data_IF_713279598258
#
_entry.id   IF_713279598258
#
_cell.length_a   1.000
_cell.length_b   1.000
_cell.length_c   1.000
_cell.angle_alpha   90.00
_cell.angle_beta   90.00
_cell.angle_gamma   90.00
#
_symmetry.space_group_name_H-M   'P 1'
#
loop_
_entity.id
_entity.type
_entity.pdbx_description
1 polymer ?
#
# COMPACT_ATOMS: atom_id res chain seq x y z
N UNK A 1 -6.85 -6.84 -2.92
CA UNK A 1 -5.78 -7.04 -4.29
C UNK A 1 -6.49 -6.09 -5.11
N UNK A 2 -5.70 -4.77 -5.05
CA UNK A 2 -6.02 -4.04 -6.45
C UNK A 2 -4.79 -4.19 -7.66
N UNK A 3 -5.10 -4.28 -8.59
CA UNK A 3 -4.32 -3.59 -9.96
C UNK A 3 -3.73 -3.15 -10.15
N UNK A 4 -2.86 -2.22 -9.40
CA UNK A 4 -2.20 -1.32 -8.88
C UNK A 4 -0.86 -1.52 -8.87
N UNK A 5 -0.28 -1.92 -9.12
CA UNK A 5 1.31 -2.69 -8.93
C UNK A 5 2.61 -1.40 -9.31
N UNK A 6 3.97 -1.73 -9.67
CA UNK A 6 4.79 -1.19 -9.56
C UNK A 6 5.14 -0.70 -11.31
N UNK A 7 4.53 -1.62 -12.06
CA UNK A 7 4.90 -1.68 -13.23
C UNK A 7 3.78 -1.10 -14.24
N UNK A 8 2.38 -0.34 -13.12
CA UNK A 8 1.56 0.69 -13.62
C UNK A 8 1.74 1.84 -13.26
N UNK A 9 2.94 2.46 -12.42
CA UNK A 9 3.44 3.82 -12.39
C UNK A 9 3.98 4.10 -13.55
N UNK A 10 3.76 5.67 -13.33
CA UNK A 10 4.13 6.73 -13.74
C UNK A 10 5.44 7.21 -13.73
N UNK A 11 6.05 7.19 -12.54
CA UNK A 11 6.98 7.58 -11.90
C UNK A 11 7.59 6.52 -10.51
N UNK A 12 8.44 6.17 -10.56
CA UNK A 12 9.20 5.17 -9.72
C UNK A 12 8.58 5.52 -7.86
N UNK A 13 8.75 4.21 -7.54
CA UNK A 13 8.13 4.72 -5.86
C UNK A 13 6.19 4.81 -5.72
N UNK A 14 5.76 5.39 -7.17
CA UNK A 14 4.42 5.75 -6.74
C UNK A 14 3.20 4.79 -5.63
N UNK A 15 3.41 3.44 -6.65
CA UNK A 15 2.68 2.47 -6.13
C UNK A 15 3.02 2.40 -4.21
N UNK A 16 4.38 2.04 -4.31
CA UNK A 16 4.60 1.76 -2.95
C UNK A 16 4.38 2.91 -2.11
N UNK A 17 4.62 3.83 -2.25
CA UNK A 17 3.99 5.12 -1.45
C UNK A 17 2.57 5.23 -1.45
N UNK A 18 1.94 4.90 -1.98
CA UNK A 18 0.40 5.30 -2.10
C UNK A 18 -0.22 3.97 -1.40
N UNK A 19 -0.19 3.08 -1.63
CA UNK A 19 -0.07 1.53 -0.85
C UNK A 19 0.09 1.93 0.78
N UNK A 20 1.26 2.43 0.80
CA UNK A 20 2.26 2.57 2.21
C UNK A 20 1.06 3.41 2.98
N UNK A 21 0.94 4.30 2.20
CA UNK A 21 0.50 5.74 3.44
C UNK A 21 -1.20 6.04 3.54
N UNK A 22 -2.31 4.77 3.14
CA UNK A 22 -3.34 4.00 3.34
C UNK A 22 -3.61 4.44 4.33
N UNK A 23 -2.84 3.47 5.69
CA UNK A 23 -3.14 3.68 7.05
C UNK A 23 -2.44 4.78 8.22
N UNK A 24 -1.75 5.67 7.25
CA UNK A 24 -1.33 7.06 8.00
C UNK A 24 -2.47 7.63 8.02
N UNK A 25 -3.82 7.57 7.60
CA UNK A 25 -4.53 8.62 7.94
C UNK A 25 -6.15 8.69 6.82
N UNK A 26 -6.73 8.74 7.66
CA UNK A 26 -8.58 8.33 6.68
C UNK A 26 -9.04 9.33 7.21
N UNK A 27 -9.91 9.75 6.44
CA UNK A 27 -11.12 11.44 6.98
C UNK A 27 -11.57 10.91 8.29
N UNK A 28 -11.89 9.48 8.72
CA UNK A 28 -12.49 9.29 9.92
C UNK A 28 -11.15 9.13 11.09
N UNK A 29 -10.14 8.93 10.96
CA UNK A 29 -8.99 8.49 12.10
C UNK A 29 -7.55 8.69 11.26
N UNK A 30 -6.78 9.28 12.16
CA UNK A 30 -5.31 9.56 11.85
C UNK A 30 -4.25 8.17 12.04
N UNK A 31 -3.33 8.22 11.55
CA UNK A 31 -2.80 7.21 11.97
C UNK A 31 -2.67 6.53 13.31
N UNK A 32 -2.41 7.26 14.32
CA UNK A 32 -2.52 6.65 16.57
C UNK A 32 -3.53 6.00 16.13
N UNK A 33 -4.98 6.93 15.78
CA UNK A 33 -6.39 6.18 16.21
C UNK A 33 -6.45 4.77 15.69
N UNK A 34 -5.77 4.63 13.80
CA UNK A 34 -5.94 3.66 13.10
C UNK A 34 -5.06 2.67 13.84
N UNK A 35 -4.00 2.29 14.35
CA UNK A 35 -3.16 1.49 15.00
C UNK A 35 -3.74 1.52 16.43
N UNK A 36 -4.22 2.21 17.42
CA UNK A 36 -4.95 2.00 18.55
C UNK A 36 -6.42 0.92 18.76
N UNK A 37 -6.82 1.09 17.56
CA UNK A 37 -8.62 0.52 16.65
C UNK A 37 -7.97 -1.05 16.80
N UNK A 38 -6.98 -0.98 15.77
CA UNK A 38 -6.09 -2.53 15.17
C UNK A 38 -5.89 -3.24 16.64
N UNK A 39 -5.11 -2.84 17.27
CA UNK A 39 -3.88 -3.37 18.24
C UNK A 39 -5.60 -3.73 19.55
N UNK A 40 -6.73 -2.82 19.68
CA UNK A 40 -7.73 -2.78 20.71
C UNK A 40 -8.31 -4.20 20.39
N UNK A 41 -8.77 -4.66 18.68
CA UNK A 41 -9.46 -5.35 18.18
C UNK A 41 -8.57 -7.17 18.26
N UNK A 42 -7.14 -6.94 18.29
CA UNK A 42 -5.94 -7.89 18.42
C UNK A 42 -5.85 -8.11 16.96
N UNK A 43 -6.37 -7.12 15.95
CA UNK A 43 -5.91 -7.33 14.32
C UNK A 43 -4.72 -6.89 13.16
N UNK A 44 -4.53 -7.15 12.53
CA UNK A 44 -3.33 -7.10 12.16
C UNK A 44 -3.49 -6.73 10.62
N UNK A 45 -2.77 -5.32 9.70
CA UNK A 45 -3.22 -4.99 8.93
C UNK A 45 -1.56 -5.12 7.98
N UNK A 46 -1.63 -6.15 6.94
CA UNK A 46 -0.58 -5.64 5.98
C UNK A 46 -0.86 -4.81 4.61
N UNK A 47 0.30 -4.38 4.39
CA UNK A 47 -0.18 -3.15 3.32
C UNK A 47 1.34 -3.78 2.30
N UNK A 48 1.26 -4.40 0.98
CA UNK A 48 2.13 -4.62 0.30
C UNK A 48 2.04 -4.22 -1.11
N UNK A 49 3.10 -3.85 -2.06
CA UNK A 49 3.13 -3.42 -3.55
C UNK A 49 3.82 -4.66 -4.37
N UNK A 50 3.49 -5.35 -5.00
CA UNK A 50 4.22 -5.71 -6.44
C UNK A 50 4.34 -5.60 -7.72
N UNK A 51 4.87 -6.29 -8.10
CA UNK A 51 5.03 -5.81 -9.83
C UNK A 51 3.56 -5.18 -10.40
N UNK A 52 2.65 -6.36 -10.28
CA UNK A 52 1.60 -6.28 -11.11
C UNK A 52 0.38 -5.78 -9.81
N UNK A 53 0.27 -6.05 -8.47
CA UNK A 53 -0.56 -5.80 -7.73
C UNK A 53 -0.30 -4.63 -6.54
N UNK A 54 -1.27 -4.17 -6.06
CA UNK A 54 -1.39 -3.76 -4.37
C UNK A 54 -1.95 -4.69 -3.29
N UNK A 55 -1.65 -5.24 -2.47
CA UNK A 55 -1.88 -6.11 -1.27
C UNK A 55 -2.55 -5.09 -0.40
N UNK A 56 -4.01 -5.34 0.49
CA UNK A 56 -4.30 -4.58 1.46
C UNK A 56 -4.79 -6.20 2.24
N UNK A 57 -4.27 -6.47 3.15
CA UNK A 57 -4.33 -7.92 3.95
C UNK A 57 -4.95 -7.65 5.47
N UNK A 58 -5.88 -7.80 5.63
CA UNK A 58 -6.76 -7.83 7.04
C UNK A 58 -6.81 -9.08 8.35
N UNK A 59 -6.00 -9.38 9.00
CA UNK A 59 -6.27 -10.18 9.89
C UNK A 59 -7.10 -9.58 10.66
N UNK A 60 -8.43 -10.47 11.32
CA UNK A 60 -8.95 -10.69 12.19
C UNK A 60 -9.50 -11.83 12.77
N UNK A 61 -10.03 -11.59 14.11
CA UNK A 61 -10.76 -12.54 14.95
C UNK A 61 -12.37 -12.30 14.54
N UNK A 62 -13.17 -13.60 14.34
CA UNK A 62 -14.39 -13.60 13.45
C UNK A 62 -15.26 -12.66 14.62
N UNK A 63 -14.82 -12.92 16.00
CA UNK A 63 -15.84 -12.16 16.77
C UNK A 63 -15.42 -10.51 16.82
N UNK A 64 -14.76 -10.03 16.13
CA UNK A 64 -14.30 -8.61 15.66
C UNK A 64 -14.51 -8.01 14.30
N UNK A 65 -14.36 -8.99 13.42
CA UNK A 65 -14.69 -8.63 12.37
C UNK A 65 -15.52 -7.57 12.01
N UNK A 66 -16.66 -7.17 12.15
CA UNK A 66 -17.39 -6.14 11.92
C UNK A 66 -16.55 -5.18 12.18
N UNK A 67 -16.20 -4.62 13.51
CA UNK A 67 -15.12 -3.47 13.48
C UNK A 67 -14.36 -3.17 13.11
N UNK A 68 -13.68 -4.16 12.41
CA UNK A 68 -12.03 -3.83 12.08
C UNK A 68 -11.88 -3.88 10.06
N UNK A 69 -13.20 -4.70 9.32
CA UNK A 69 -13.92 -4.01 8.83
C UNK A 69 -14.29 -3.00 7.77
N UNK A 70 -15.00 -1.81 9.00
CA UNK A 70 -15.19 -0.50 9.12
C UNK A 70 -13.44 0.14 9.05
N UNK A 71 -13.00 0.20 9.88
CA UNK A 71 -11.43 0.34 10.01
C UNK A 71 -10.77 0.19 8.80
N UNK A 72 -11.11 -1.21 7.92
CA UNK A 72 -10.32 -1.40 6.41
C UNK A 72 -11.02 -0.46 5.70
N UNK A 73 -12.30 -0.76 5.47
CA UNK A 73 -13.50 0.28 4.65
C UNK A 73 -12.72 1.97 5.02
N UNK A 74 -12.28 2.45 6.13
CA UNK A 74 -11.45 3.68 5.80
C UNK A 74 -10.56 4.08 5.30
N UNK A 75 -9.63 2.88 5.81
CA UNK A 75 -8.67 2.87 4.79
C UNK A 75 -8.52 2.78 3.26
N UNK A 76 -9.12 1.85 2.91
CA UNK A 76 -9.22 1.76 1.48
C UNK A 76 -10.06 2.95 0.94
N UNK A 77 -11.02 3.41 1.22
CA UNK A 77 -12.01 4.68 0.43
C UNK A 77 -11.91 5.88 0.78
N UNK A 78 -11.36 6.11 1.83
CA UNK A 78 -11.13 7.67 2.70
C UNK A 78 -9.58 7.76 2.81
N UNK A 79 -8.63 7.41 1.84
CA UNK A 79 -7.18 7.87 2.60
C UNK A 79 -7.38 9.44 2.08
N UNK A 80 -6.50 10.14 3.05
CA UNK A 80 -6.13 11.26 3.39
C UNK A 80 -4.23 11.91 2.70
N UNK A 81 -3.76 10.98 2.58
CA UNK A 81 -2.14 10.57 2.25
C UNK A 81 -1.54 12.09 3.14
N UNK A 82 -1.37 12.22 4.32
CA UNK A 82 -0.69 13.48 5.00
C UNK A 82 0.17 13.44 4.63
N UNK A 83 0.68 15.12 4.26
CA UNK A 83 2.22 15.71 3.94
C UNK A 83 3.45 14.89 5.04
N UNK A 84 3.01 15.35 6.17
CA UNK A 84 3.73 15.37 7.49
C UNK A 84 4.08 14.14 7.72
N UNK A 85 3.57 12.91 7.67
CA UNK A 85 3.99 11.68 7.50
C UNK A 85 4.46 11.10 6.26
N UNK A 86 3.81 11.65 5.50
CA UNK A 86 4.93 11.02 4.31
C UNK A 86 6.19 11.68 4.30
N UNK A 87 6.25 12.98 4.58
CA UNK A 87 7.65 13.37 4.58
C UNK A 87 8.61 12.86 5.40
N UNK A 88 8.00 11.80 6.71
CA UNK A 88 8.94 11.34 7.48
C UNK A 88 8.88 9.92 6.76
N UNK A 89 7.80 9.16 6.19
CA UNK A 89 8.36 8.10 5.83
C UNK A 89 9.59 8.25 4.49
N UNK A 90 9.28 9.18 3.55
CA UNK A 90 10.43 9.59 2.71
C UNK A 90 11.16 9.39 3.13
N UNK A 91 11.84 10.79 4.40
CA UNK A 91 13.13 10.99 4.59
C UNK A 91 13.97 9.53 5.32
N UNK A 92 12.75 8.77 5.99
CA UNK A 92 13.46 7.15 5.92
C UNK A 92 14.00 6.39 5.30
N UNK A 93 12.92 6.35 4.37
CA UNK A 93 13.41 5.47 3.46
C UNK A 93 15.04 5.81 2.58
N UNK A 94 14.97 7.34 2.33
CA UNK A 94 15.84 7.99 1.86
C UNK A 94 17.27 7.58 2.87
N UNK A 95 17.24 7.29 3.68
CA UNK A 95 18.56 7.01 4.63
C UNK A 95 18.69 5.56 4.42
N UNK A 96 17.83 4.70 4.61
CA UNK A 96 17.61 3.05 4.05
C UNK A 96 18.23 2.94 3.07
N UNK A 97 17.69 3.80 1.44
CA UNK A 97 18.62 3.40 0.02
C UNK A 97 20.10 4.01 0.31
N UNK A 98 20.42 5.30 1.02
CA UNK A 98 21.38 5.42 1.21
C UNK A 98 22.55 4.30 1.73
N UNK A 99 21.77 4.13 2.80
CA UNK A 99 22.91 2.53 3.88
C UNK A 99 23.27 1.27 2.69
N UNK A 100 21.74 0.75 1.89
CA UNK A 100 22.20 -0.21 0.72
C UNK A 100 22.87 0.38 -0.45
N UNK A 101 22.83 1.20 -0.63
CA UNK A 101 23.66 1.80 -1.96
C UNK A 101 25.23 1.64 -1.63
N UNK A 102 25.91 1.28 -0.26
CA UNK A 102 26.74 0.80 -0.16
C UNK A 102 27.11 -0.63 0.03
N UNK A 103 25.86 -1.46 -0.22
CA UNK A 103 26.16 -2.62 0.05
C UNK A 103 26.11 -3.13 -1.43
N UNK A 104 27.31 -4.22 -1.32
CA UNK A 104 27.72 -4.94 -2.75
C UNK A 104 26.45 -5.91 -3.53
N UNK A 105 25.93 -6.74 -2.47
CA UNK A 105 23.88 -7.69 -2.93
C UNK A 105 23.20 -6.80 -3.17
N UNK A 106 23.12 -5.37 -2.58
CA UNK A 106 22.11 -4.28 -3.59
C UNK A 106 22.22 -3.99 -5.23
N UNK A 107 23.71 -3.49 -5.16
CA UNK A 107 24.35 -3.17 -5.85
C UNK A 107 24.08 -4.62 -7.13
N UNK A 108 24.80 -5.36 -7.05
CA UNK A 108 24.81 -6.64 -7.62
C UNK A 108 23.11 -6.91 -8.13
N UNK A 109 22.26 -6.64 -7.26
CA UNK A 109 20.58 -7.46 -7.49
C UNK A 109 20.53 -6.04 -8.53
N UNK A 110 20.36 -5.22 -8.25
CA UNK A 110 20.34 -3.69 -9.15
C UNK A 110 21.08 -3.84 -10.65
N UNK A 111 22.20 -4.65 -10.83
CA UNK A 111 22.90 -5.19 -12.13
C UNK A 111 22.48 -5.76 -12.62
N UNK A 112 21.68 -6.78 -11.93
CA UNK A 112 21.02 -7.58 -12.79
C UNK A 112 19.89 -7.54 -12.67
N UNK A 113 19.09 -7.26 -12.39
CA UNK A 113 17.25 -6.52 -12.24
C UNK A 113 17.76 -5.82 -13.85
N UNK A 114 18.78 -4.97 -14.54
CA UNK A 114 18.61 -3.76 -15.40
C UNK A 114 19.36 -4.40 -16.53
N UNK A 115 19.74 -5.44 -16.64
CA UNK A 115 20.24 -6.47 -16.73
C UNK A 115 19.68 -7.65 -17.86
N UNK A 116 18.64 -8.02 -16.98
CA UNK A 116 17.58 -8.81 -17.09
C UNK A 116 16.43 -8.46 -17.93
N UNK A 117 15.41 -6.94 -17.75
CA UNK A 117 14.84 -6.51 -17.84
C UNK A 117 15.16 -5.11 -18.97
N UNK A 118 16.73 -4.61 -18.62
CA UNK A 118 16.86 -3.21 -19.92
C UNK A 118 16.17 -2.28 -19.17
N UNK A 119 16.69 -0.98 -19.68
CA UNK A 119 16.08 0.64 -19.18
C UNK A 119 14.53 0.93 -20.04
N UNK A 120 14.30 0.16 -20.79
CA UNK A 120 12.75 0.66 -21.19
C UNK A 120 11.82 -0.28 -20.34
N UNK A 121 12.06 -1.41 -20.13
CA UNK A 121 10.97 -2.16 -19.19
C UNK A 121 10.51 -1.52 -17.95
N UNK A 122 9.44 -1.83 -17.47
CA UNK A 122 9.17 -1.11 -15.98
C UNK A 122 9.77 -1.90 -14.95
N UNK A 123 9.54 -3.01 -14.65
CA UNK A 123 10.73 -4.27 -14.35
C UNK A 123 11.95 -3.45 -13.90
N UNK A 124 12.85 -2.83 -15.07
CA UNK A 124 14.33 -2.86 -15.02
C UNK A 124 14.54 -1.33 -14.36
N UNK A 125 13.64 -0.57 -14.63
CA UNK A 125 13.89 0.76 -13.94
C UNK A 125 14.00 0.95 -12.20
N UNK A 126 15.99 1.38 -12.23
CA UNK A 126 16.17 1.88 -11.18
C UNK A 126 15.78 2.61 -10.25
N UNK A 127 15.30 2.68 -8.85
CA UNK A 127 14.91 3.76 -8.41
C UNK A 127 16.42 4.49 -8.00
N UNK A 128 16.20 5.70 -7.77
CA UNK A 128 16.78 7.14 -7.69
C UNK A 128 17.17 7.78 -6.54
N UNK A 129 17.90 8.34 -5.51
CA UNK A 129 17.71 9.04 -4.25
C UNK A 129 16.12 10.25 -4.74
N UNK A 130 16.81 10.52 -5.89
CA UNK A 130 15.87 11.88 -6.24
C UNK A 130 14.63 11.05 -6.82
N UNK A 131 13.99 10.54 -7.15
CA UNK A 131 12.57 9.70 -6.97
C UNK A 131 11.39 9.82 -5.75
N UNK A 132 12.75 9.84 -4.91
CA UNK A 132 11.79 9.77 -3.59
C UNK A 132 11.59 11.30 -3.05
N UNK A 133 12.44 12.46 -3.31
CA UNK A 133 11.89 13.54 -3.24
C UNK A 133 11.10 14.01 -4.47
N UNK A 134 10.59 13.07 -5.36
CA UNK A 134 9.31 13.76 -6.35
C UNK A 134 8.16 12.96 -5.94
N UNK A 135 7.56 12.19 -4.50
CA UNK A 135 6.86 11.79 -4.09
C UNK A 135 5.89 12.87 -3.38
N UNK A 136 4.67 13.38 -3.49
CA UNK A 136 4.10 14.04 -2.89
C UNK A 136 2.57 13.58 -2.89
N UNK A 137 1.22 14.37 -1.76
CA UNK A 137 0.52 13.63 -1.70
C UNK A 137 -0.31 13.62 -2.90
N UNK A 138 -0.32 14.80 -3.76
CA UNK A 138 -0.81 14.67 -5.03
C UNK A 138 -0.24 13.43 -6.06
N UNK A 139 0.92 13.32 -6.24
CA UNK A 139 1.33 11.97 -7.21
C UNK A 139 0.34 10.59 -6.32
N UNK A 140 0.48 10.44 -5.25
CA UNK A 140 -0.02 9.53 -4.60
C UNK A 140 -1.83 9.20 -4.92
N UNK A 141 -2.37 10.74 -4.58
CA UNK A 141 -3.70 10.69 -5.02
C UNK A 141 -3.84 9.98 -6.38
N UNK A 142 -3.14 10.76 -7.07
CA UNK A 142 -3.21 10.86 -8.85
C UNK A 142 -3.55 9.44 -8.87
N UNK A 143 -2.44 8.28 -8.25
CA UNK A 143 -2.27 6.85 -8.64
C UNK A 143 -3.17 6.18 -7.28
N UNK A 144 -4.00 6.39 -6.66
CA UNK A 144 -5.20 6.33 -5.66
C UNK A 144 -6.11 5.93 -6.49
N UNK A 145 -6.73 7.15 -7.32
CA UNK A 145 -7.90 7.82 -7.79
C UNK A 145 -7.99 6.92 -9.19
N UNK A 146 -6.62 6.33 -9.35
CA UNK A 146 -6.78 5.66 -10.68
C UNK A 146 -7.28 4.23 -10.88
N UNK A 147 -6.15 3.04 -9.96
CA UNK A 147 -6.05 2.24 -9.44
C UNK A 147 -6.87 1.64 -8.20
N UNK A 148 -7.08 1.94 -7.22
CA UNK A 148 -8.14 2.25 -6.01
C UNK A 148 -9.18 1.65 -5.88
N UNK A 149 -10.26 1.25 -7.10
CA UNK A 149 -11.75 1.20 -7.36
C UNK A 149 -12.00 -0.13 -7.21
N UNK A 150 -13.18 -0.11 -6.91
CA UNK A 150 -13.68 -1.48 -6.93
C UNK A 150 -14.01 -2.18 -8.22
N UNK A 151 -14.20 -1.37 -9.27
CA UNK A 151 -13.81 -2.16 -10.66
C UNK A 151 -12.56 -2.95 -10.88
N UNK A 152 -11.29 -2.43 -10.07
CA UNK A 152 -10.61 -3.30 -9.90
C UNK A 152 -9.44 -3.84 -8.98
N UNK A 153 -10.88 -4.65 -8.32
CA UNK A 153 -10.77 -4.83 -6.55
C UNK A 153 -10.67 -6.43 -6.99
N UNK A 154 -10.18 -7.45 -5.97
CA UNK A 154 -10.36 -8.70 -6.06
C UNK A 154 -10.40 -9.08 -4.48
N UNK A 155 -11.44 -9.29 -3.69
CA UNK A 155 -11.14 -10.12 -2.34
C UNK A 155 -11.27 -11.12 -2.22
N UNK A 156 -10.36 -12.03 -1.17
CA UNK A 156 -9.81 -12.70 -0.95
C UNK A 156 -10.49 -13.48 0.52
N UNK A 157 -10.76 -14.49 0.69
CA UNK A 157 -11.59 -14.62 1.92
C UNK A 157 -10.81 -15.88 2.26
N UNK A 158 -10.37 -16.15 3.84
CA UNK A 158 -9.63 -17.33 4.33
C UNK A 158 -10.00 -17.51 6.10
N UNK A 159 -10.08 -18.49 6.01
CA UNK A 159 -10.87 -18.81 7.29
C UNK A 159 -12.14 -19.41 7.81
N UNK A 160 -12.17 -18.82 9.20
CA UNK A 160 -13.71 -19.62 9.13
C UNK A 160 -15.03 -18.30 8.41
N UNK A 161 -15.44 -18.76 7.41
CA UNK A 161 -15.77 -17.70 6.50
C UNK A 161 -17.43 -18.25 6.76
N UNK A 162 -18.60 -17.40 7.54
CA UNK A 162 -19.50 -17.59 7.58
C UNK A 162 -20.46 -16.51 6.35
N UNK A 163 -21.97 -16.59 6.33
CA UNK A 163 -23.42 -16.00 5.22
C UNK A 163 -22.60 -14.58 5.57
N UNK A 164 -22.89 -13.98 7.10
CA UNK A 164 -22.67 -12.84 7.46
C UNK A 164 -21.30 -12.08 7.35
N UNK A 165 -20.24 -12.81 7.02
CA UNK A 165 -18.85 -12.40 6.87
C UNK A 165 -19.15 -11.71 5.61
N UNK A 166 -19.79 -13.03 4.79
CA UNK A 166 -19.76 -12.46 2.84
C UNK A 166 -20.60 -11.28 2.58
N UNK A 167 -21.81 -11.23 3.60
CA UNK A 167 -22.96 -10.18 3.26
C UNK A 167 -22.32 -8.67 3.98
N UNK A 168 -21.56 -9.07 5.25
CA UNK A 168 -20.76 -7.44 5.55
C UNK A 168 -19.96 -7.38 4.14
N UNK A 169 -18.90 -8.04 3.44
CA UNK A 169 -17.93 -7.23 2.66
C UNK A 169 -18.73 -7.01 1.41
N UNK A 170 -19.47 -7.66 1.10
CA UNK A 170 -20.80 -7.30 0.05
C UNK A 170 -20.92 -5.64 0.31
N UNK A 171 -21.61 -5.69 1.37
CA UNK A 171 -22.33 -4.61 1.79
C UNK A 171 -20.90 -3.12 1.95
N UNK A 172 -20.23 -3.57 2.40
CA UNK A 172 -19.44 -2.72 2.49
C UNK A 172 -17.89 -2.20 1.06
N UNK A 173 -18.35 -3.49 0.43
CA UNK A 173 -17.06 -3.06 -0.94
C UNK A 173 -17.60 -3.62 -2.19
N UNK A 174 -19.00 -4.77 -2.06
CA UNK A 174 -19.94 -4.68 -3.19
C UNK A 174 -20.02 -3.36 -4.22
N UNK A 175 -20.42 -3.59 -5.59
CA UNK A 175 -20.86 -3.18 -6.06
C UNK A 175 -22.54 -2.63 -6.19
#
# INVERSE_FOLDING_TARGET
LMAGGRWQQKQPLQALFTNRMLREGTRRYDAARIAEKLDYYGAWLELSSASEYAYVTLYSLNKYLPQTLDILESIVKEPVFPEKELGVIVDNNIQQFLVNSSKVDFLAHRGLVKALYGGQHPGGRLVQEEDYRRITPAVLREFYDRYYHYNNCSIYLSGKVTGDCIHRIESLFGC
#
